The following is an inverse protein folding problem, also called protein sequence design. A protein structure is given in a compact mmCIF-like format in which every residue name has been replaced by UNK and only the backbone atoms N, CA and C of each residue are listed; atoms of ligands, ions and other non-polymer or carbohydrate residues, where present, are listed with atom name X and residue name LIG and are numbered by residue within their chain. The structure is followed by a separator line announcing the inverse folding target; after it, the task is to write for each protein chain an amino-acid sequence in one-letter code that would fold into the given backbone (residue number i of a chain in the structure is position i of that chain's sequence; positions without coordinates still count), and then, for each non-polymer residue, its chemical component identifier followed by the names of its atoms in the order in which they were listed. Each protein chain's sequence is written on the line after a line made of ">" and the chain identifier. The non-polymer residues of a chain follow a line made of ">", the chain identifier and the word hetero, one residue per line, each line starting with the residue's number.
data_IF_388304428315
#
_entry.id   IF_388304428315
#
_cell.length_a   1.000
_cell.length_b   1.000
_cell.length_c   1.000
_cell.angle_alpha   90.00
_cell.angle_beta   90.00
_cell.angle_gamma   90.00
#
_symmetry.space_group_name_H-M   'P 1'
#
loop_
_entity.id
_entity.type
_entity.pdbx_description
1 polymer ?
#
# COMPACT_ATOMS: atom_id res chain seq x y z
N UNK A 1 -12.80 30.21 27.94
CA UNK A 1 -11.74 29.35 27.87
C UNK A 1 -10.83 30.13 26.31
N UNK A 2 -10.27 31.22 26.85
CA UNK A 2 -9.20 31.61 25.72
C UNK A 2 -7.90 30.77 25.85
N UNK A 3 -8.01 29.69 24.96
CA UNK A 3 -7.43 28.46 24.78
C UNK A 3 -6.35 29.71 23.80
N UNK A 4 -4.66 29.73 24.13
CA UNK A 4 -4.37 29.99 23.18
C UNK A 4 -3.32 29.26 22.51
N UNK A 5 -3.10 29.47 21.11
CA UNK A 5 -2.70 27.97 20.32
C UNK A 5 -0.97 28.22 20.71
N UNK A 6 -0.75 26.97 20.94
CA UNK A 6 0.71 26.80 20.82
C UNK A 6 1.67 26.15 20.04
N UNK A 7 2.01 26.23 18.66
CA UNK A 7 2.96 25.86 18.23
C UNK A 7 4.04 25.58 18.45
N UNK A 8 4.39 26.14 18.95
CA UNK A 8 6.48 26.01 19.25
C UNK A 8 6.75 24.95 19.74
N UNK A 9 5.70 24.41 21.02
CA UNK A 9 5.85 22.96 21.28
C UNK A 9 6.03 21.67 20.49
N UNK A 10 5.54 22.15 19.40
CA UNK A 10 5.70 21.05 17.98
C UNK A 10 6.88 21.27 17.05
N UNK A 11 7.08 22.21 16.90
CA UNK A 11 8.34 22.92 16.00
C UNK A 11 9.56 22.92 16.91
N UNK A 12 9.66 22.53 18.67
CA UNK A 12 10.51 22.53 19.29
C UNK A 12 11.13 21.21 18.86
N UNK A 13 10.27 20.21 18.59
CA UNK A 13 11.02 19.15 18.29
C UNK A 13 11.20 18.22 16.84
N UNK A 14 11.83 18.93 16.16
CA UNK A 14 12.18 19.20 14.93
C UNK A 14 12.92 17.30 14.33
N UNK A 15 13.61 16.73 15.28
CA UNK A 15 14.39 15.62 15.30
C UNK A 15 13.37 14.60 15.48
N UNK A 16 12.12 14.90 16.31
CA UNK A 16 10.98 13.24 16.72
C UNK A 16 10.18 13.78 15.19
N UNK A 17 10.14 14.58 14.53
CA UNK A 17 9.22 15.34 13.32
C UNK A 17 10.01 14.00 11.91
N UNK A 18 11.15 14.43 11.90
CA UNK A 18 12.05 14.19 10.95
C UNK A 18 12.46 12.59 11.08
N UNK A 19 12.41 11.87 12.38
CA UNK A 19 12.57 10.77 12.58
C UNK A 19 11.09 9.76 12.16
N UNK A 20 10.04 10.38 13.01
CA UNK A 20 8.83 10.11 12.41
C UNK A 20 9.05 9.95 11.07
N UNK A 21 8.85 10.76 10.25
CA UNK A 21 9.16 11.05 8.66
C UNK A 21 9.57 9.89 8.23
N UNK A 22 11.12 9.47 8.16
CA UNK A 22 11.93 8.60 7.60
C UNK A 22 11.30 7.57 8.57
N UNK A 23 10.06 7.06 9.27
CA UNK A 23 9.56 5.82 9.66
C UNK A 23 8.72 5.40 8.84
N UNK A 24 8.00 6.91 8.57
CA UNK A 24 6.44 6.56 7.43
C UNK A 24 6.98 6.40 6.11
N UNK A 25 7.97 7.17 5.63
CA UNK A 25 8.97 6.79 4.07
C UNK A 25 9.21 5.15 4.28
N UNK A 26 10.32 4.54 5.39
CA UNK A 26 10.70 3.47 5.46
C UNK A 26 9.70 2.25 5.48
N UNK A 27 8.29 2.52 6.27
CA UNK A 27 7.20 1.64 6.23
C UNK A 27 6.83 1.59 5.24
N UNK A 28 6.63 2.74 4.41
CA UNK A 28 6.00 2.92 3.23
C UNK A 28 6.59 1.69 2.32
N UNK A 29 8.12 2.25 1.77
CA UNK A 29 8.34 1.63 0.76
C UNK A 29 8.69 0.06 1.18
N UNK A 30 8.93 -0.36 2.27
CA UNK A 30 9.05 -1.20 2.63
C UNK A 30 7.16 -2.83 2.03
N UNK A 31 6.36 -1.65 2.52
CA UNK A 31 4.64 -1.83 2.57
C UNK A 31 4.83 -2.44 0.82
N UNK A 32 5.13 -1.33 -0.09
CA UNK A 32 4.71 -0.90 -1.57
C UNK A 32 5.42 -2.52 -2.21
N UNK A 33 7.13 -2.16 -1.71
CA UNK A 33 7.60 -3.85 -2.50
C UNK A 33 6.79 -4.56 -2.26
N UNK A 34 6.82 -5.34 -1.37
CA UNK A 34 6.30 -6.70 -0.48
C UNK A 34 4.89 -6.63 -1.19
N UNK A 35 4.01 -5.33 -1.29
CA UNK A 35 2.97 -5.45 -1.79
C UNK A 35 2.63 -5.94 -2.85
N UNK A 36 3.17 -4.85 -3.71
CA UNK A 36 2.82 -4.83 -5.34
C UNK A 36 3.90 -6.19 -5.90
N UNK A 37 5.15 -6.64 -5.08
CA UNK A 37 5.57 -8.46 -5.86
C UNK A 37 4.79 -9.72 -4.91
N UNK A 38 4.47 -9.62 -3.86
CA UNK A 38 3.58 -10.34 -3.66
C UNK A 38 1.55 -10.26 -4.08
N UNK A 39 1.56 -9.25 -4.16
CA UNK A 39 0.30 -9.18 -5.17
C UNK A 39 0.64 -9.09 -6.65
N UNK A 40 1.84 -9.04 -7.37
CA UNK A 40 2.01 -9.79 -8.89
C UNK A 40 1.62 -11.55 -8.67
N UNK A 41 2.15 -12.02 -7.54
CA UNK A 41 2.47 -13.71 -7.33
C UNK A 41 0.89 -14.16 -7.36
N UNK A 42 0.38 -13.06 -6.17
CA UNK A 42 -1.09 -13.61 -5.81
C UNK A 42 -2.02 -13.39 -7.79
N UNK A 43 -1.95 -12.46 -8.00
CA UNK A 43 -2.71 -11.79 -9.34
C UNK A 43 -2.41 -12.94 -10.12
N UNK A 44 -1.42 -13.35 -10.48
CA UNK A 44 -1.01 -14.45 -11.38
C UNK A 44 -1.36 -15.89 -11.18
N UNK A 45 -1.65 -16.21 -9.80
CA UNK A 45 -2.25 -17.37 -9.19
C UNK A 45 -3.98 -17.75 -9.57
N UNK A 46 -4.58 -16.03 -8.78
CA UNK A 46 -5.67 -16.13 -9.21
C UNK A 46 -5.97 -15.88 -10.67
N UNK A 47 -5.18 -15.56 -12.01
CA UNK A 47 -5.11 -15.96 -13.15
C UNK A 47 -4.99 -16.98 -14.24
N UNK A 48 -4.73 -18.04 -13.04
CA UNK A 48 -4.24 -19.83 -13.45
C UNK A 48 -5.94 -20.45 -13.56
N UNK A 49 -5.23 -21.44 -14.60
CA UNK A 49 -6.56 -22.32 -14.95
C UNK A 49 -6.63 -23.49 -13.99
N UNK A 50 -5.79 -23.47 -13.24
CA UNK A 50 -5.33 -24.75 -12.44
C UNK A 50 -5.83 -24.36 -11.17
N UNK A 51 -6.54 -25.17 -10.69
CA UNK A 51 -7.30 -25.02 -9.36
C UNK A 51 -6.66 -25.08 -8.16
N UNK A 52 -5.58 -25.77 -8.37
CA UNK A 52 -4.53 -26.04 -6.91
C UNK A 52 -3.92 -24.71 -6.98
N UNK A 53 -3.77 -23.65 -8.06
CA UNK A 53 -3.17 -22.71 -7.87
C UNK A 53 -4.14 -21.69 -7.51
N UNK A 54 -5.27 -21.75 -8.04
CA UNK A 54 -6.51 -20.36 -8.05
C UNK A 54 -7.27 -21.13 -7.14
N UNK A 55 -7.63 -22.03 -6.22
CA UNK A 55 -7.98 -21.65 -5.18
C UNK A 55 -7.12 -21.15 -3.60
N UNK A 56 -5.85 -21.68 -3.32
CA UNK A 56 -4.95 -20.74 -2.27
C UNK A 56 -5.13 -19.21 -2.75
N UNK A 57 -4.53 -18.72 -3.74
CA UNK A 57 -4.86 -17.59 -4.17
C UNK A 57 -5.98 -16.37 -3.97
N UNK A 58 -6.91 -17.37 -4.23
CA UNK A 58 -8.41 -16.81 -4.34
C UNK A 58 -8.73 -16.85 -2.17
N UNK A 59 -8.52 -17.80 -1.66
CA UNK A 59 -8.45 -17.62 -0.35
C UNK A 59 -7.16 -16.94 0.42
N UNK A 60 -6.65 -16.38 -0.37
CA UNK A 60 -5.64 -15.36 0.32
C UNK A 60 -6.36 -14.99 0.31
N UNK A 61 -6.84 -13.53 -0.80
CA UNK A 61 -7.30 -12.49 -1.60
C UNK A 61 -8.87 -12.38 -0.65
N UNK A 62 -9.65 -13.04 -0.48
CA UNK A 62 -10.80 -13.18 0.31
C UNK A 62 -10.66 -12.76 1.67
N UNK A 63 -9.63 -13.38 2.25
CA UNK A 63 -9.49 -12.99 3.64
C UNK A 63 -8.73 -11.98 3.90
N UNK A 64 -7.54 -11.21 3.46
CA UNK A 64 -6.99 -10.27 3.35
C UNK A 64 -7.64 -8.90 3.37
N UNK A 65 -8.69 -9.24 2.08
CA UNK A 65 -9.65 -7.82 1.68
C UNK A 65 -10.53 -8.06 2.81
N UNK A 66 -11.14 -8.92 3.28
CA UNK A 66 -12.26 -8.83 4.43
C UNK A 66 -11.99 -8.66 5.47
N UNK A 67 -10.66 -8.34 5.90
CA UNK A 67 -10.51 -8.07 7.23
C UNK A 67 -10.14 -6.91 7.71
N UNK A 68 -10.04 -6.12 8.63
CA UNK A 68 -9.48 -4.70 8.54
C UNK A 68 -8.09 -4.80 8.84
N UNK A 69 -7.05 -4.06 8.01
CA UNK A 69 -5.66 -3.95 8.27
C UNK A 69 -5.13 -3.81 9.64
N UNK A 70 -6.22 -2.87 10.38
CA UNK A 70 -5.45 -2.84 11.77
C UNK A 70 -5.84 -3.72 12.59
N UNK A 71 -6.95 -4.56 12.55
CA UNK A 71 -6.86 -6.21 13.50
C UNK A 71 -5.66 -6.92 12.72
N UNK A 72 -5.47 -6.88 11.65
CA UNK A 72 -4.16 -8.01 10.86
C UNK A 72 -2.87 -7.83 12.14
N UNK A 73 -2.53 -5.90 12.00
CA UNK A 73 -1.14 -5.77 12.55
C UNK A 73 -1.76 -6.18 13.55
N UNK A 74 -2.54 -5.93 14.60
CA UNK A 74 -2.76 -6.17 16.26
C UNK A 74 -2.65 -7.84 16.34
N UNK A 75 -3.43 -8.75 14.88
CA UNK A 75 -3.01 -9.75 15.68
C UNK A 75 -1.39 -10.30 15.24
N UNK A 76 -0.60 -9.84 14.15
CA UNK A 76 0.66 -10.53 14.14
C UNK A 76 1.40 -9.90 15.06
N UNK A 77 1.26 -8.64 16.34
CA UNK A 77 1.68 -8.35 16.81
C UNK A 77 1.81 -9.10 18.28
N UNK A 78 0.26 -9.18 18.83
CA UNK A 78 -0.02 -9.50 20.31
C UNK A 78 -0.12 -11.31 19.81
N UNK A 79 -1.02 -11.76 19.13
CA UNK A 79 -1.60 -12.77 18.79
C UNK A 79 -0.80 -13.54 18.65
N UNK A 80 0.49 -13.24 17.11
CA UNK A 80 1.17 -14.68 16.37
C UNK A 80 2.48 -14.79 17.43
N UNK A 81 2.74 -13.86 18.21
CA UNK A 81 4.43 -13.97 18.70
C UNK A 81 3.88 -15.28 20.04
N UNK A 82 2.75 -15.18 20.87
CA UNK A 82 2.12 -16.46 21.45
C UNK A 82 2.28 -17.69 20.28
N UNK A 83 2.04 -17.60 19.74
CA UNK A 83 2.37 -19.33 18.68
C UNK A 83 3.96 -18.96 18.33
N UNK A 84 4.31 -18.50 18.38
CA UNK A 84 5.64 -18.28 17.98
C UNK A 84 7.02 -18.24 19.43
N UNK A 85 8.05 -18.85 18.89
CA UNK A 85 9.19 -19.23 19.89
C UNK A 85 9.89 -17.51 19.72
N UNK A 86 9.75 -16.53 19.25
CA UNK A 86 10.37 -15.10 19.32
C UNK A 86 9.41 -14.46 19.67
N UNK A 87 9.96 -13.01 19.58
CA UNK A 87 9.30 -11.91 19.21
C UNK A 87 9.45 -11.04 18.55
N UNK A 88 8.30 -10.39 17.95
CA UNK A 88 7.70 -9.67 16.87
C UNK A 88 7.86 -8.15 16.98
N UNK A 89 9.11 -7.69 16.16
CA UNK A 89 8.98 -6.18 16.27
C UNK A 89 7.95 -5.39 15.33
N UNK A 90 7.18 -3.98 16.07
CA UNK A 90 6.30 -3.44 15.78
C UNK A 90 6.87 -3.27 14.13
N UNK A 91 7.55 -2.91 13.52
CA UNK A 91 7.88 -2.82 12.30
C UNK A 91 7.44 -4.25 11.66
N UNK A 92 7.79 -5.09 11.68
CA UNK A 92 7.50 -6.68 11.17
C UNK A 92 5.90 -6.47 11.26
N UNK A 93 5.42 -6.51 12.31
CA UNK A 93 3.98 -6.64 12.56
C UNK A 93 3.30 -5.63 11.49
N UNK A 94 3.39 -4.58 11.15
CA UNK A 94 2.79 -3.71 11.00
C UNK A 94 2.88 -3.63 9.25
N UNK A 95 4.31 -4.05 8.94
CA UNK A 95 4.60 -4.57 7.63
C UNK A 95 4.27 -5.50 6.99
N UNK A 96 4.01 -6.35 7.99
CA UNK A 96 3.28 -8.20 7.29
C UNK A 96 2.04 -7.82 7.14
N UNK A 97 0.85 -7.34 8.10
CA UNK A 97 -0.42 -6.55 8.06
C UNK A 97 -0.25 -5.08 6.88
N UNK A 98 0.34 -4.52 6.78
CA UNK A 98 0.07 -3.72 5.88
C UNK A 98 0.71 -4.60 3.94
N UNK A 99 1.50 -5.01 4.06
CA UNK A 99 1.80 -5.78 3.02
C UNK A 99 1.26 -6.81 2.47
N UNK A 100 0.60 -7.41 3.49
CA UNK A 100 -0.11 -9.17 2.89
C UNK A 100 -1.42 -8.53 2.63
N UNK A 101 -2.63 -7.42 3.61
CA UNK A 101 -3.24 -6.66 2.58
C UNK A 101 -3.06 -5.91 1.33
N UNK A 102 -1.64 -5.28 1.03
CA UNK A 102 -1.51 -4.30 0.12
C UNK A 102 -1.01 -5.66 -1.21
N UNK A 103 -0.75 -6.84 -0.76
CA UNK A 103 -0.76 -8.05 -1.99
C UNK A 103 -2.20 -8.26 -2.22
N UNK A 104 -3.36 -8.67 -1.44
CA UNK A 104 -4.56 -9.06 -2.05
C UNK A 104 -4.93 -8.12 -2.95
N UNK A 105 -4.97 -6.21 -2.52
CA UNK A 105 -5.60 -5.55 -3.65
C UNK A 105 -4.71 -5.39 -5.13
N UNK A 106 -3.47 -5.65 -4.80
CA UNK A 106 -2.48 -4.79 -5.63
C UNK A 106 -2.91 -6.60 -6.90
N UNK A 107 -3.09 -7.82 -5.94
CA UNK A 107 -3.03 -9.33 -7.00
C UNK A 107 -4.40 -8.91 -7.99
N UNK A 108 -5.57 -8.36 -7.16
CA UNK A 108 -6.89 -8.02 -8.23
C UNK A 108 -6.02 -6.64 -9.13
N UNK A 109 -5.97 -5.85 -9.02
CA UNK A 109 -5.42 -5.02 -9.89
C UNK A 109 -4.84 -5.91 -11.00
N UNK A 110 -3.31 -6.51 -10.47
CA UNK A 110 -3.00 -7.30 -12.09
C UNK A 110 -3.84 -8.49 -12.63
N UNK A 111 -4.01 -9.34 -12.34
CA UNK A 111 -5.48 -10.20 -12.53
C UNK A 111 -6.78 -9.17 -13.84
N UNK A 112 -7.32 -8.58 -13.15
CA UNK A 112 -8.18 -7.24 -13.50
C UNK A 112 -7.70 -6.71 -14.76
N UNK A 113 -6.30 -5.80 -14.67
CA UNK A 113 -5.28 -5.51 -16.09
C UNK A 113 -5.19 -6.19 -17.21
N UNK A 114 -4.84 -7.44 -16.86
CA UNK A 114 -5.05 -8.85 -17.73
C UNK A 114 -6.35 -8.70 -18.24
N UNK A 115 -7.13 -9.16 -17.64
CA UNK A 115 -8.54 -9.49 -17.72
C UNK A 115 -9.38 -8.25 -18.27
N UNK A 116 -8.77 -6.72 -18.71
CA UNK A 116 -9.85 -5.97 -19.58
C UNK A 116 -8.91 -5.95 -20.55
N UNK A 117 -8.41 -6.54 -21.43
CA UNK A 117 -7.86 -6.82 -22.75
C UNK A 117 -8.98 -7.82 -23.61
N UNK A 118 -9.14 -6.59 -24.56
CA UNK A 118 -10.53 -7.53 -25.44
C UNK A 118 -9.78 -9.25 -26.13
N UNK A 119 -11.03 -9.38 -26.14
CA UNK A 119 -10.23 -10.78 -26.89
C UNK A 119 -9.60 -10.62 -28.21
N UNK A 120 -10.15 -9.74 -28.79
CA UNK A 120 -9.89 -9.91 -30.25
C UNK A 120 -8.36 -9.27 -30.45
N UNK A 121 -7.20 -8.82 -29.26
CA UNK A 121 -6.24 -8.41 -29.30
C UNK A 121 -5.39 -10.30 -28.84
N UNK A 122 -5.84 -11.54 -28.18
CA UNK A 122 -5.56 -12.33 -28.32
C UNK A 122 -6.22 -12.98 -29.49
N UNK A 123 -6.72 -13.05 -30.12
CA UNK A 123 -6.96 -13.68 -31.58
C UNK A 123 -6.36 -13.45 -32.62
N UNK A 124 -6.44 -11.87 -32.70
CA UNK A 124 -5.44 -11.45 -33.37
C UNK A 124 -3.69 -11.95 -33.56
N UNK A 125 -3.04 -12.19 -32.10
CA UNK A 125 -2.16 -12.34 -32.13
C UNK A 125 -2.26 -13.93 -32.30
N UNK A 126 -2.89 -15.14 -32.55
CA UNK A 126 -3.20 -16.48 -32.57
C UNK A 126 -3.23 -16.26 -34.02
N UNK A 127 -4.24 -15.42 -34.82
CA UNK A 127 -4.13 -15.31 -36.17
C UNK A 127 -2.59 -14.60 -37.02
N UNK A 128 -1.79 -14.54 -36.15
CA UNK A 128 -0.37 -14.18 -36.85
C UNK A 128 0.64 -15.29 -36.42
N UNK A 129 -0.30 -16.36 -36.12
CA UNK A 129 0.79 -18.22 -35.67
C UNK A 129 2.24 -17.33 -34.00
N UNK A 130 1.27 -16.67 -33.17
CA UNK A 130 1.83 -16.70 -31.80
C UNK A 130 1.53 -17.48 -30.86
N UNK A 131 2.23 -17.98 -30.61
CA UNK A 131 2.30 -18.71 -29.18
C UNK A 131 1.69 -17.91 -27.96
N UNK A 132 0.46 -18.60 -27.04
CA UNK A 132 0.17 -17.59 -25.87
C UNK A 132 1.22 -17.25 -25.42
N UNK A 133 2.60 -17.44 -25.09
CA UNK A 133 3.58 -16.93 -24.26
C UNK A 133 3.98 -15.42 -25.35
N UNK A 134 3.87 -15.84 -26.15
CA UNK A 134 4.41 -14.70 -27.34
C UNK A 134 3.50 -13.81 -27.11
N UNK A 135 2.06 -13.66 -27.07
CA UNK A 135 1.40 -12.72 -27.05
C UNK A 135 0.91 -12.31 -26.02
N UNK A 136 1.05 -13.15 -24.96
CA UNK A 136 1.53 -11.92 -23.51
C UNK A 136 2.35 -11.05 -23.35
N UNK A 137 3.75 -11.97 -23.77
CA UNK A 137 4.72 -10.83 -23.69
C UNK A 137 4.81 -9.58 -24.72
N UNK A 138 4.46 -9.95 -26.05
CA UNK A 138 4.42 -9.29 -26.97
C UNK A 138 3.79 -7.86 -26.92
N UNK A 139 2.44 -8.30 -26.68
CA UNK A 139 1.25 -7.43 -27.30
C UNK A 139 0.02 -7.53 -26.08
N UNK A 140 0.10 -8.18 -24.84
CA UNK A 140 -1.12 -8.41 -24.02
C UNK A 140 -0.69 -7.57 -22.74
N UNK A 141 0.92 -8.14 -22.20
CA UNK A 141 1.36 -7.48 -20.72
C UNK A 141 2.04 -6.01 -21.19
N UNK A 142 2.27 -5.39 -22.27
CA UNK A 142 2.72 -4.30 -22.48
C UNK A 142 1.44 -2.89 -22.01
N UNK A 143 -0.04 -3.46 -23.39
CA UNK A 143 -1.18 -2.82 -22.71
C UNK A 143 -1.88 -3.09 -21.62
N UNK A 144 -2.07 -4.29 -20.63
CA UNK A 144 -2.19 -4.30 -19.46
C UNK A 144 -1.81 -3.53 -18.60
N UNK A 145 -0.01 -3.50 -18.51
CA UNK A 145 0.69 -2.24 -17.53
C UNK A 145 -0.02 -1.10 -17.50
N UNK A 146 -0.27 -0.50 -18.92
CA UNK A 146 -0.88 0.98 -18.75
C UNK A 146 -1.90 1.02 -18.44
N UNK A 147 -2.79 0.04 -18.58
CA UNK A 147 -4.17 -0.06 -17.95
C UNK A 147 -4.35 -0.40 -16.33
N UNK A 148 -3.31 -0.85 -15.90
CA UNK A 148 -3.32 -1.28 -14.66
C UNK A 148 -2.46 0.44 -13.84
N UNK A 149 -1.31 1.08 -14.67
CA UNK A 149 -0.80 1.99 -13.96
C UNK A 149 -1.52 3.10 -12.78
N UNK A 150 -3.09 3.73 -13.56
CA UNK A 150 -3.45 4.66 -12.54
C UNK A 150 -3.80 3.87 -11.20
N UNK A 151 -4.33 2.34 -11.56
CA UNK A 151 -4.78 1.41 -10.05
C UNK A 151 -3.56 1.26 -9.12
N UNK A 152 -1.99 1.29 -9.66
CA UNK A 152 -1.16 0.72 -8.85
C UNK A 152 -0.92 2.33 -8.37
N UNK A 153 -0.96 3.15 -8.66
CA UNK A 153 -0.08 4.74 -8.14
C UNK A 153 -1.59 4.58 -7.17
N UNK A 154 -2.59 5.00 -7.61
CA UNK A 154 -3.50 5.00 -6.38
C UNK A 154 -3.31 4.04 -5.49
N UNK A 155 -2.98 2.71 -5.20
CA UNK A 155 -2.50 1.58 -4.27
C UNK A 155 -1.67 2.34 -3.70
N UNK A 156 -0.54 2.62 -3.88
CA UNK A 156 1.03 3.31 -3.52
C UNK A 156 0.41 4.35 -2.53
N UNK A 157 -0.53 5.40 -2.83
CA UNK A 157 -1.35 6.18 -1.82
C UNK A 157 -1.50 5.63 -0.94
N UNK A 158 -2.47 5.22 -0.94
CA UNK A 158 -3.45 4.25 0.07
C UNK A 158 -2.47 3.52 0.97
N UNK A 159 -0.82 2.83 0.49
CA UNK A 159 -0.17 2.19 1.40
C UNK A 159 0.68 3.33 1.96
N UNK A 160 0.72 4.53 1.57
CA UNK A 160 1.32 5.77 2.35
C UNK A 160 0.50 6.24 3.30
N UNK A 161 -0.82 6.30 3.48
CA UNK A 161 -2.03 6.55 4.17
C UNK A 161 -1.56 5.40 5.41
N UNK A 162 -1.89 3.79 5.04
CA UNK A 162 -1.92 3.18 5.80
C UNK A 162 -0.68 2.46 7.02
N UNK A 163 0.33 3.34 6.28
CA UNK A 163 1.49 3.91 7.29
C UNK A 163 1.52 4.53 8.97
N UNK A 164 0.22 5.15 8.69
CA UNK A 164 -0.01 5.73 9.89
C UNK A 164 -0.66 4.52 11.39
N UNK A 165 -1.20 3.25 10.29
CA UNK A 165 -2.12 2.28 11.57
C UNK A 165 -0.56 1.88 11.87
N UNK A 166 0.80 2.19 11.95
CA UNK A 166 2.06 1.30 12.33
C UNK A 166 2.09 2.41 14.03
N UNK A 167 1.41 2.84 13.82
CA UNK A 167 1.27 3.77 15.22
C UNK A 167 0.43 3.20 16.39
N UNK A 168 -0.17 2.16 16.06
CA UNK A 168 -1.51 1.51 16.77
C UNK A 168 -0.46 0.23 17.48
N UNK A 169 1.04 -0.13 16.68
CA UNK A 169 1.96 -1.03 17.74
C UNK A 169 2.99 -0.44 18.12
N UNK A 170 2.56 1.03 18.67
CA UNK A 170 4.19 1.96 18.98
C UNK A 170 5.52 1.89 17.58
N UNK A 171 5.20 2.28 16.77
CA UNK A 171 5.88 1.68 15.75
C UNK A 171 6.41 3.42 15.32
N UNK A 172 7.86 3.61 15.28
CA UNK A 172 7.83 5.40 15.20
C UNK A 172 7.62 5.86 13.75
N UNK A 173 6.98 6.66 13.80
CA UNK A 173 6.45 6.74 12.16
C UNK A 173 5.68 8.44 12.60
N UNK A 174 5.18 9.09 11.30
CA UNK A 174 4.73 10.47 11.68
C UNK A 174 3.62 11.05 13.00
N UNK A 175 3.03 9.49 12.48
CA UNK A 175 1.52 9.96 13.52
C UNK A 175 1.71 9.98 15.18
N UNK A 176 2.88 8.77 15.02
CA UNK A 176 3.23 8.40 16.27
C UNK A 176 3.79 9.06 17.20
N UNK A 177 5.11 10.18 16.51
CA UNK A 177 5.67 11.23 16.94
C UNK A 177 4.51 12.33 17.17
N UNK A 178 3.61 12.51 16.99
CA UNK A 178 2.46 13.27 17.19
C UNK A 178 1.71 12.70 18.01
N UNK A 179 1.57 11.88 18.52
CA UNK A 179 0.89 11.03 19.57
C UNK A 179 1.70 11.68 20.64
N UNK A 180 3.14 11.24 21.06
CA UNK A 180 3.85 11.55 21.61
C UNK A 180 4.02 13.11 22.11
N UNK A 181 4.16 13.73 21.39
CA UNK A 181 4.59 15.46 21.30
C UNK A 181 3.17 15.90 22.36
N UNK A 182 1.80 15.67 21.51
CA UNK A 182 0.30 15.72 22.26
C UNK A 182 0.35 15.19 23.87
N UNK A 183 0.93 13.97 23.70
CA UNK A 183 0.44 13.54 25.42
C UNK A 183 1.48 14.24 26.07
N UNK A 184 2.78 15.18 25.45
CA UNK A 184 3.55 15.30 26.68
C UNK A 184 3.37 16.69 26.70
N UNK A 185 2.93 17.44 25.91
CA UNK A 185 2.83 18.89 26.01
C UNK A 185 1.34 18.99 26.28
N UNK A 186 0.24 18.22 26.07
CA UNK A 186 -1.38 18.32 26.23
C UNK A 186 -1.78 19.54 25.40
N UNK A 187 -1.40 19.24 24.38
CA UNK A 187 -1.78 20.07 23.19
C UNK A 187 -2.10 18.63 21.74
N UNK A 188 -3.19 18.44 21.51
CA UNK A 188 -3.71 17.46 20.58
C UNK A 188 -4.30 18.21 19.72
N UNK A 189 -4.51 19.26 19.47
CA UNK A 189 -5.37 20.36 18.45
C UNK A 189 -3.94 20.57 17.54
N UNK A 190 -3.14 21.30 18.00
CA UNK A 190 -1.85 21.58 17.41
C UNK A 190 -1.22 20.10 16.72
N UNK A 191 -0.71 19.85 17.72
CA UNK A 191 -0.09 18.54 17.15
C UNK A 191 -0.20 17.63 15.97
N UNK A 192 -1.80 17.29 15.98
CA UNK A 192 -2.78 16.50 15.06
C UNK A 192 -2.54 17.57 13.98
N UNK A 193 -3.06 18.76 13.62
CA UNK A 193 -3.13 19.45 12.94
C UNK A 193 -1.75 19.77 11.87
N UNK A 194 -0.37 19.90 12.76
CA UNK A 194 0.67 19.90 12.18
C UNK A 194 1.02 18.42 11.66
N UNK A 195 0.74 17.35 12.05
CA UNK A 195 0.98 16.07 11.53
C UNK A 195 -0.21 15.82 10.14
N UNK A 196 -1.41 16.59 10.24
CA UNK A 196 -2.02 16.38 9.30
C UNK A 196 -1.84 16.82 7.70
N UNK A 197 -1.17 18.21 8.66
CA UNK A 197 -0.45 18.88 7.25
C UNK A 197 0.53 18.51 6.54
N UNK A 198 1.38 18.11 7.58
CA UNK A 198 2.41 17.49 6.98
C UNK A 198 2.29 15.75 6.43
N UNK A 199 1.19 15.02 6.44
CA UNK A 199 0.81 14.15 5.68
C UNK A 199 0.41 14.75 4.35
N UNK A 200 -0.27 16.12 4.22
CA UNK A 200 -1.32 16.59 3.05
C UNK A 200 0.18 17.03 2.44
N UNK A 201 1.32 17.69 2.51
CA UNK A 201 2.51 18.07 1.87
C UNK A 201 3.11 16.94 1.53
N UNK A 202 3.16 15.66 2.32
CA UNK A 202 4.05 14.28 1.30
C UNK A 202 3.02 14.00 0.36
N UNK A 203 1.52 13.68 0.61
CA UNK A 203 0.84 13.26 -0.67
C UNK A 203 0.16 13.88 -1.58
N UNK A 204 0.49 15.12 -1.29
CA UNK A 204 0.10 16.17 -2.62
C UNK A 204 0.23 16.09 -4.10
N UNK A 205 1.92 16.28 -3.80
CA UNK A 205 2.78 15.75 -4.73
C UNK A 205 2.83 14.48 -5.45
N UNK A 206 2.79 13.34 -4.84
CA UNK A 206 2.33 11.78 -5.23
C UNK A 206 0.94 11.58 -6.01
N UNK A 207 -0.01 12.26 -5.18
CA UNK A 207 -1.72 12.97 -6.02
C UNK A 207 -0.91 13.35 -7.46
N UNK A 208 -0.90 14.66 -7.45
CA UNK A 208 -0.42 15.30 -8.11
C UNK A 208 0.28 14.47 -9.37
N UNK A 209 1.34 13.95 -9.08
CA UNK A 209 1.98 12.80 -10.11
C UNK A 209 1.29 11.75 -10.76
N UNK A 210 -0.29 11.02 -9.95
CA UNK A 210 -0.68 10.28 -10.12
C UNK A 210 -1.71 11.19 -11.24
N UNK A 211 -2.40 11.83 -11.15
CA UNK A 211 -3.06 12.75 -12.15
C UNK A 211 -2.28 12.96 -13.65
N UNK A 212 -1.20 13.71 -13.57
CA UNK A 212 -0.55 13.60 -14.49
C UNK A 212 0.16 11.99 -15.07
N UNK A 213 0.16 11.28 -14.40
CA UNK A 213 0.32 9.75 -15.19
C UNK A 213 -1.09 9.74 -15.85
N UNK A 214 -1.85 9.55 -14.99
CA UNK A 214 -3.29 9.24 -16.00
C UNK A 214 -3.57 9.92 -17.46
N UNK A 215 -3.30 11.11 -17.37
CA UNK A 215 -3.67 11.94 -18.74
C UNK A 215 -2.69 11.87 -19.59
N UNK A 216 -1.82 11.70 -19.35
CA UNK A 216 -0.58 10.99 -20.49
C UNK A 216 -0.85 10.00 -21.12
N UNK A 217 -1.60 8.85 -20.00
CA UNK A 217 -1.83 7.31 -20.80
C UNK A 217 -3.11 7.58 -21.17
N UNK A 218 -3.97 8.80 -21.14
CA UNK A 218 -5.25 8.59 -22.00
C UNK A 218 -4.78 9.21 -23.20
N UNK A 219 -4.38 10.96 -23.25
CA UNK A 219 -3.64 11.11 -24.78
C UNK A 219 -3.13 10.05 -25.88
N UNK A 220 -2.40 9.03 -24.98
CA UNK A 220 -1.69 8.06 -26.22
C UNK A 220 -2.47 6.57 -26.53
N UNK A 221 -3.60 6.48 -25.74
CA UNK A 221 -4.82 5.47 -26.83
C UNK A 221 -5.49 6.04 -27.40
#
# INVERSE_FOLDING_TARGET
>A
MNQRWNFDAVWANPEALLAGAAGTLRIFVICLVLGLTLGLLVGLGRYSTRRWIYLPASAFVEFFRNTPVLVQILWFYFALPMLLPFEISPLTAAALGISLNSAAFSGEIFRGGIQSLERGQWEGAQALGMTQGQAMRRIILPQAIKRMLPALTNRAIEIFKMSTLASAVAYVELLQQGKLIASINYNPIEAYSVIALLFFVFLYPLVQATYLLERKLREGD
#
